data_IF_224119775496
#
_entry.id   IF_224119775496
#
_cell.length_a   1.000
_cell.length_b   1.000
_cell.length_c   1.000
_cell.angle_alpha   90.00
_cell.angle_beta   90.00
_cell.angle_gamma   90.00
#
_symmetry.space_group_name_H-M   'P 1'
#
loop_
_entity.id
_entity.type
_entity.pdbx_description
1 polymer ?
#
# COMPACT_ATOMS: atom_id res chain seq x y z
N UNK A 1 16.86 -12.04 -9.59
CA UNK A 1 14.99 -12.22 -10.07
C UNK A 1 15.04 -12.56 -8.40
N UNK A 2 14.96 -11.68 -7.47
CA UNK A 2 14.38 -11.39 -5.99
C UNK A 2 13.72 -10.25 -5.58
N UNK A 3 12.42 -9.50 -6.57
CA UNK A 3 11.74 -8.40 -6.00
C UNK A 3 10.94 -8.79 -4.94
N UNK A 4 11.40 -8.82 -3.80
CA UNK A 4 11.31 -8.49 -2.53
C UNK A 4 11.58 -7.13 -2.00
N UNK A 5 10.45 -6.31 -2.10
CA UNK A 5 10.81 -5.25 -1.88
C UNK A 5 11.05 -5.39 -0.17
N UNK A 6 12.01 -4.55 0.15
CA UNK A 6 12.42 -4.81 1.20
C UNK A 6 12.19 -3.30 2.32
N UNK A 7 11.10 -3.80 3.02
CA UNK A 7 11.48 -3.08 4.98
C UNK A 7 11.20 -3.76 5.88
N UNK A 8 11.49 -3.88 6.71
CA UNK A 8 12.04 -4.86 8.14
C UNK A 8 10.96 -5.51 8.48
N UNK A 9 10.99 -7.06 8.51
CA UNK A 9 10.16 -7.65 9.40
C UNK A 9 9.84 -7.33 10.81
N UNK A 10 8.68 -7.29 11.22
CA UNK A 10 8.04 -7.76 12.31
C UNK A 10 6.87 -9.06 12.33
N UNK A 11 7.74 -9.71 12.78
CA UNK A 11 7.21 -10.67 13.35
C UNK A 11 5.92 -10.78 14.66
N UNK A 12 4.93 -10.86 13.58
CA UNK A 12 3.97 -11.61 14.36
C UNK A 12 2.87 -10.90 15.01
N UNK A 13 2.66 -9.77 15.50
CA UNK A 13 1.74 -9.12 15.95
C UNK A 13 1.19 -7.30 15.62
N UNK A 14 0.06 -6.95 15.41
CA UNK A 14 -0.24 -6.15 14.79
C UNK A 14 -0.10 -4.81 15.40
N UNK A 15 0.77 -4.40 15.96
CA UNK A 15 0.05 -3.02 17.39
C UNK A 15 -0.09 -1.76 16.37
N UNK A 16 -0.82 -1.77 15.57
CA UNK A 16 -0.57 -0.64 14.30
C UNK A 16 -1.78 -0.03 14.43
N UNK A 17 -2.98 -1.41 14.80
CA UNK A 17 -4.36 -0.43 14.03
C UNK A 17 -5.26 0.87 15.04
N UNK A 18 -4.43 0.86 15.84
CA UNK A 18 -4.66 1.81 16.89
C UNK A 18 -4.71 3.35 16.72
N UNK A 19 -3.40 3.37 15.68
CA UNK A 19 -3.34 4.72 15.41
C UNK A 19 -4.03 5.10 13.86
N UNK A 20 -4.58 4.27 13.35
CA UNK A 20 -5.16 4.49 12.05
C UNK A 20 -6.81 4.85 12.31
N UNK A 21 -7.26 6.19 11.47
CA UNK A 21 -8.53 6.43 11.55
C UNK A 21 -8.98 5.65 10.34
N UNK A 22 -10.42 5.21 10.29
CA UNK A 22 -11.26 4.55 9.27
C UNK A 22 -11.85 6.14 8.51
N UNK A 23 -11.28 6.29 7.62
CA UNK A 23 -11.80 7.50 6.27
C UNK A 23 -13.34 7.74 6.48
N UNK A 24 -13.84 6.65 6.22
CA UNK A 24 -15.38 6.18 6.81
C UNK A 24 -16.20 6.26 7.73
N UNK A 25 -15.83 5.71 8.80
CA UNK A 25 -16.60 5.84 10.19
C UNK A 25 -15.80 6.73 11.01
N UNK A 26 -14.91 7.57 10.99
CA UNK A 26 -13.99 8.21 11.92
C UNK A 26 -13.75 8.04 13.01
N UNK A 27 -13.77 7.17 12.78
CA UNK A 27 -13.12 5.88 14.23
C UNK A 27 -11.85 5.24 14.10
N UNK A 28 -11.03 4.82 14.85
CA UNK A 28 -10.22 4.11 14.97
C UNK A 28 -10.47 2.91 14.35
N UNK A 29 -9.47 2.16 13.59
CA UNK A 29 -9.68 1.10 12.98
C UNK A 29 -9.23 -0.06 13.79
N UNK A 30 -10.24 -0.58 14.62
CA UNK A 30 -9.88 -1.59 15.71
C UNK A 30 -10.44 -2.64 16.00
N UNK A 31 -11.64 -2.63 15.12
CA UNK A 31 -12.43 -4.16 14.54
C UNK A 31 -12.82 -4.52 12.82
N UNK A 32 -13.19 -5.73 12.71
CA UNK A 32 -13.46 -5.86 11.20
C UNK A 32 -14.40 -5.38 10.72
N UNK A 33 -14.27 -4.46 9.45
CA UNK A 33 -15.59 -3.41 8.97
C UNK A 33 -16.34 -4.52 8.51
N UNK A 34 -18.00 -3.94 9.27
CA UNK A 34 -19.19 -4.53 8.87
C UNK A 34 -19.27 -4.40 7.29
N UNK A 35 -18.96 -2.86 6.70
CA UNK A 35 -19.92 -1.99 6.18
C UNK A 35 -19.50 -2.44 4.36
N UNK A 36 -20.54 -3.25 3.74
CA UNK A 36 -20.21 -3.76 2.86
C UNK A 36 -19.63 -2.29 1.50
N UNK A 37 -20.43 -1.45 1.96
CA UNK A 37 -20.27 -0.33 0.76
C UNK A 37 -19.08 0.96 0.99
N UNK A 38 -18.14 0.11 2.01
CA UNK A 38 -16.95 1.16 2.20
C UNK A 38 -16.12 0.93 0.91
N UNK A 39 -15.36 2.45 0.71
CA UNK A 39 -15.07 2.60 -0.11
C UNK A 39 -13.49 1.76 -0.15
N UNK A 40 -12.73 1.70 0.95
CA UNK A 40 -11.85 0.59 0.93
C UNK A 40 -11.87 -0.44 1.34
N UNK A 41 -13.04 -1.52 1.15
CA UNK A 41 -13.28 -2.75 1.90
C UNK A 41 -12.32 -3.83 0.95
N UNK A 42 -11.38 -4.53 1.83
CA UNK A 42 -10.89 -5.31 1.14
C UNK A 42 -11.23 -6.89 2.04
N UNK A 43 -11.35 -8.10 1.29
CA UNK A 43 -12.14 -8.97 1.92
C UNK A 43 -11.11 -10.04 2.43
N UNK A 44 -10.73 -9.33 3.40
CA UNK A 44 -9.68 -10.05 4.24
C UNK A 44 -9.72 -9.62 5.95
N UNK A 45 -10.31 -10.55 6.55
CA UNK A 45 -10.49 -10.09 7.92
C UNK A 45 -8.79 -10.32 8.86
N UNK A 46 -7.89 -10.83 8.46
CA UNK A 46 -7.01 -10.54 8.54
C UNK A 46 -6.24 -9.07 8.93
N UNK A 47 -7.00 -8.51 7.52
CA UNK A 47 -6.53 -6.66 7.50
C UNK A 47 -7.88 -6.00 7.78
N UNK A 48 -8.38 -6.37 8.95
CA UNK A 48 -9.94 -5.77 9.59
C UNK A 48 -10.72 -5.33 8.20
N UNK A 49 -11.05 -6.21 6.60
CA UNK A 49 -11.25 -5.89 5.89
C UNK A 49 -11.31 -4.68 5.56
N UNK A 50 -9.82 -4.06 5.50
CA UNK A 50 -9.65 -2.49 4.77
C UNK A 50 -8.31 -2.38 4.31
N UNK A 51 -8.50 -1.71 3.02
CA UNK A 51 -7.08 -1.85 2.08
C UNK A 51 -6.20 -0.93 2.90
N UNK A 52 -6.74 -0.26 3.83
CA UNK A 52 -5.43 0.80 4.77
C UNK A 52 -4.90 0.15 5.52
N UNK A 53 -5.44 -0.52 5.98
CA UNK A 53 -5.09 -1.51 7.19
C UNK A 53 -3.89 -2.42 6.43
N UNK A 54 -4.13 -3.10 5.33
CA UNK A 54 -3.64 -3.90 4.55
C UNK A 54 -1.98 -3.37 4.07
N UNK A 55 -1.90 -1.83 3.67
CA UNK A 55 -1.02 -1.24 3.14
C UNK A 55 0.14 -1.08 4.33
N UNK A 56 0.26 -1.00 5.03
CA UNK A 56 0.57 -0.78 6.68
C UNK A 56 1.48 -1.99 6.83
N UNK A 57 1.24 -3.58 6.30
CA UNK A 57 2.11 -4.67 6.45
C UNK A 57 2.71 -5.43 5.53
N UNK A 58 3.11 -4.85 4.75
CA UNK A 58 4.04 -4.91 3.12
C UNK A 58 5.01 -5.24 3.75
N UNK A 59 5.98 -5.90 3.18
CA UNK A 59 6.09 -6.41 1.77
C UNK A 59 4.90 -7.06 1.29
N UNK A 60 4.15 -7.30 0.33
CA UNK A 60 3.45 -8.58 -0.71
C UNK A 60 3.89 -8.14 -2.25
N UNK A 61 4.02 -9.17 -2.26
CA UNK A 61 3.88 -9.36 -4.10
C UNK A 61 3.12 -9.23 -5.09
N UNK A 62 3.09 -9.00 -6.19
CA UNK A 62 2.13 -9.03 -7.06
C UNK A 62 1.03 -9.93 -7.21
N UNK A 63 1.50 -10.94 -6.96
CA UNK A 63 0.26 -12.32 -7.38
C UNK A 63 0.06 -11.78 -5.59
N UNK A 64 -0.19 -12.12 -4.61
CA UNK A 64 -0.51 -11.65 -2.85
C UNK A 64 -1.41 -10.67 -2.98
N UNK A 65 -1.13 -9.41 -3.57
CA UNK A 65 -1.76 -7.95 -4.02
C UNK A 65 -3.09 -8.36 -5.04
N UNK A 66 -2.86 -9.23 -6.29
CA UNK A 66 -3.75 -9.79 -6.84
C UNK A 66 -4.93 -10.45 -6.15
N UNK A 67 -4.52 -11.13 -5.76
CA UNK A 67 -5.34 -12.35 -4.77
C UNK A 67 -6.52 -11.46 -3.52
N UNK A 68 -5.73 -10.51 -2.89
CA UNK A 68 -6.45 -10.02 -2.21
C UNK A 68 -7.23 -9.04 -2.28
N UNK A 69 -7.17 -8.42 -3.72
CA UNK A 69 -7.94 -7.27 -5.01
C UNK A 69 -8.82 -7.87 -5.47
N UNK A 70 -8.79 -9.77 -5.72
CA UNK A 70 -9.53 -10.23 -6.77
C UNK A 70 -9.33 -9.48 -8.17
N UNK A 71 -8.30 -9.61 -8.32
CA UNK A 71 -7.92 -9.10 -9.84
C UNK A 71 -6.44 -9.83 -10.19
N UNK A 72 -6.10 -10.02 -11.45
CA UNK A 72 -4.83 -10.62 -11.91
C UNK A 72 -3.46 -10.01 -11.39
N UNK A 73 -2.37 -10.68 -11.29
CA UNK A 73 -1.33 -10.24 -11.06
C UNK A 73 -0.85 -9.41 -11.97
N UNK A 74 -0.71 -9.40 -13.60
CA UNK A 74 -0.89 -8.62 -14.55
C UNK A 74 -1.55 -7.10 -14.55
N UNK A 75 -2.95 -7.14 -13.80
CA UNK A 75 -3.37 -6.24 -13.73
C UNK A 75 -2.65 -5.05 -12.36
N UNK A 76 -2.11 -5.74 -11.67
CA UNK A 76 -1.29 -5.04 -10.68
C UNK A 76 -0.11 -4.79 -11.09
N UNK A 77 0.29 -5.37 -12.36
CA UNK A 77 1.45 -5.09 -12.96
C UNK A 77 1.58 -3.79 -14.02
N UNK A 78 0.36 -3.35 -14.14
CA UNK A 78 0.24 -2.55 -15.06
C UNK A 78 -0.27 -0.73 -14.26
N UNK A 79 -1.26 -1.45 -13.41
CA UNK A 79 -1.49 -0.36 -12.30
C UNK A 79 0.02 0.27 -11.86
N UNK A 80 0.82 -0.86 -11.12
CA UNK A 80 1.94 -0.21 -10.55
C UNK A 80 2.94 0.76 -12.03
N UNK A 81 3.07 0.61 -13.05
CA UNK A 81 3.87 0.61 -14.43
C UNK A 81 3.37 2.31 -14.41
N UNK A 82 1.91 2.18 -14.32
CA UNK A 82 1.05 3.37 -14.60
C UNK A 82 1.51 4.71 -13.69
N UNK A 83 1.46 4.23 -12.36
CA UNK A 83 1.40 5.15 -11.44
C UNK A 83 3.20 5.69 -11.09
N UNK A 84 4.02 4.20 -11.57
CA UNK A 84 5.33 5.12 -11.41
C UNK A 84 5.37 6.01 -12.43
N UNK A 85 5.29 5.34 -13.85
CA UNK A 85 5.06 6.68 -15.16
C UNK A 85 4.31 8.29 -14.22
N UNK A 86 3.60 8.15 -13.63
CA UNK A 86 2.79 9.44 -13.08
C UNK A 86 3.98 10.24 -12.22
N UNK A 87 4.12 9.51 -11.51
CA UNK A 87 5.29 9.81 -9.90
C UNK A 87 6.89 10.42 -10.39
N UNK A 88 6.90 9.91 -12.21
CA UNK A 88 8.17 10.50 -12.57
C UNK A 88 7.96 11.80 -13.05
N UNK A 89 6.97 12.24 -13.71
CA UNK A 89 6.53 13.45 -14.09
C UNK A 89 6.50 14.46 -13.16
N UNK A 90 8.19 15.31 -13.88
CA UNK A 90 8.35 16.86 -13.29
C UNK A 90 7.33 17.34 -11.96
N UNK A 91 6.56 18.21 -12.34
CA UNK A 91 5.67 18.03 -11.17
C UNK A 91 5.44 17.67 -10.19
N UNK A 92 5.28 16.19 -10.28
CA UNK A 92 5.20 15.47 -9.02
C UNK A 92 6.54 14.98 -8.93
N UNK A 93 7.46 14.96 -9.30
CA UNK A 93 8.86 14.52 -8.82
C UNK A 93 9.38 15.86 -8.18
N UNK A 94 8.91 16.51 -8.70
CA UNK A 94 9.55 17.89 -8.15
C UNK A 94 9.32 18.05 -6.33
N UNK A 95 8.03 17.97 -6.43
CA UNK A 95 7.57 17.97 -4.97
C UNK A 95 7.78 16.34 -4.18
N UNK A 96 8.81 15.51 -4.68
CA UNK A 96 9.18 14.35 -4.06
C UNK A 96 10.43 14.23 -3.73
N UNK A 97 10.90 15.52 -4.41
CA UNK A 97 12.88 15.50 -4.39
C UNK A 97 12.72 15.52 -3.04
N UNK A 98 12.70 16.40 -2.04
CA UNK A 98 12.78 16.41 -0.30
C UNK A 98 12.73 15.63 0.38
N UNK A 99 12.01 14.78 0.20
CA UNK A 99 12.07 12.98 0.97
C UNK A 99 13.10 12.02 0.18
N UNK A 100 13.38 12.30 -1.17
CA UNK A 100 14.57 11.36 -0.99
C UNK A 100 15.78 11.17 -0.32
N UNK A 101 16.23 10.20 -0.03
CA UNK A 101 17.55 9.99 0.28
C UNK A 101 18.72 10.74 -0.32
N UNK A 102 19.93 11.20 0.50
CA UNK A 102 20.64 11.94 0.10
C UNK A 102 21.11 11.03 -0.85
N UNK A 103 20.82 9.74 -0.91
CA UNK A 103 21.96 8.49 -1.79
C UNK A 103 21.22 8.50 -3.23
N UNK A 104 20.25 9.11 -3.05
CA UNK A 104 19.14 8.65 -4.30
C UNK A 104 19.33 9.71 -5.55
N UNK A 105 20.81 9.53 -6.66
CA UNK A 105 20.58 10.38 -7.16
C UNK A 105 20.16 10.36 -8.64
N UNK A 106 18.61 11.20 -8.16
CA UNK A 106 17.78 11.00 -9.20
C UNK A 106 18.26 12.23 -10.32
N UNK A 107 19.28 12.94 -10.27
CA UNK A 107 19.81 14.43 -11.27
C UNK A 107 20.60 13.37 -12.56
N UNK A 108 20.73 12.28 -12.43
CA UNK A 108 21.81 10.95 -13.29
C UNK A 108 20.86 11.14 -14.80
N UNK A 109 20.27 12.32 -15.16
CA UNK A 109 19.90 11.98 -16.84
C UNK A 109 20.56 13.20 -18.05
#
# INVERSE_FOLDING_TARGET
MSEKFIVHDLQGECPLTNIYKCKKRGGLIQEVCEDSTCEWRLKNEGFLNCTWVACNFGPFTLEEVGEMMGVTRERIRQIEAKALKKLQHKKRRDQLRDFASPDNDWDVA
#
